data_IF_723803754675
#
_entry.id   IF_723803754675
#
_cell.length_a   1.000
_cell.length_b   1.000
_cell.length_c   1.000
_cell.angle_alpha   90.00
_cell.angle_beta   90.00
_cell.angle_gamma   90.00
#
_symmetry.space_group_name_H-M   'P 1'
#
loop_
_entity.id
_entity.type
_entity.pdbx_description
1 polymer ?
#
# COMPACT_ATOMS: atom_id res chain seq x y z
N UNK A 1 -28.67 31.72 -61.71
CA UNK A 1 -29.56 33.48 -62.51
C UNK A 1 -30.17 34.03 -61.47
N UNK A 2 -29.75 35.58 -61.18
CA UNK A 2 -28.44 36.53 -62.14
C UNK A 2 -28.35 37.56 -60.98
N UNK A 3 -27.38 37.76 -61.08
CA UNK A 3 -26.55 39.25 -61.20
C UNK A 3 -27.64 40.31 -60.32
N UNK A 4 -27.18 41.41 -59.84
CA UNK A 4 -27.01 42.65 -59.52
C UNK A 4 -25.74 43.16 -58.30
N UNK A 5 -24.70 43.26 -59.25
CA UNK A 5 -23.58 44.34 -58.76
C UNK A 5 -24.63 45.79 -58.33
N UNK A 6 -24.22 46.56 -57.49
CA UNK A 6 -23.84 47.88 -57.84
C UNK A 6 -22.31 48.34 -56.73
N UNK A 7 -21.92 49.31 -57.82
CA UNK A 7 -20.35 49.23 -57.72
C UNK A 7 -20.67 50.75 -57.22
N UNK A 8 -19.73 51.59 -56.72
CA UNK A 8 -19.06 52.69 -56.26
C UNK A 8 -18.19 52.93 -55.00
N UNK A 9 -17.14 52.92 -54.95
CA UNK A 9 -15.86 53.76 -55.50
C UNK A 9 -15.43 54.65 -54.31
N UNK A 10 -14.10 55.17 -54.54
CA UNK A 10 -13.39 56.04 -53.71
C UNK A 10 -12.48 55.65 -52.33
N UNK A 11 -11.32 55.06 -52.61
CA UNK A 11 -10.53 55.97 -51.77
C UNK A 11 -10.43 57.26 -51.20
N UNK A 12 -9.98 57.64 -49.76
CA UNK A 12 -9.26 58.35 -49.12
C UNK A 12 -8.96 57.73 -48.69
N UNK A 13 -7.06 58.21 -48.42
CA UNK A 13 -6.05 58.01 -47.90
C UNK A 13 -5.95 58.63 -46.13
N UNK A 14 -5.21 58.12 -45.33
CA UNK A 14 -3.62 59.13 -44.32
C UNK A 14 -4.16 58.93 -43.23
N UNK A 15 -3.37 58.09 -42.50
CA UNK A 15 -2.58 58.00 -41.21
C UNK A 15 -3.39 58.91 -40.08
N UNK A 16 -3.49 58.45 -38.77
CA UNK A 16 -3.39 59.16 -37.78
C UNK A 16 -3.07 58.03 -36.54
N UNK A 17 -1.41 57.70 -36.29
CA UNK A 17 -1.41 56.87 -35.28
C UNK A 17 -1.43 57.84 -34.13
N UNK A 18 -2.45 56.98 -33.12
CA UNK A 18 -2.80 58.19 -31.96
C UNK A 18 -2.95 57.24 -30.96
N UNK A 19 -2.29 56.79 -29.82
CA UNK A 19 -2.42 56.44 -28.57
C UNK A 19 -3.13 55.29 -27.87
N UNK A 20 -2.78 53.87 -28.01
CA UNK A 20 -3.11 52.94 -27.39
C UNK A 20 -3.67 53.32 -25.83
N UNK A 21 -4.21 52.09 -25.07
CA UNK A 21 -4.15 52.08 -24.15
C UNK A 21 -5.55 52.59 -22.95
N UNK A 22 -6.70 52.41 -23.39
CA UNK A 22 -7.52 52.53 -22.77
C UNK A 22 -8.32 51.04 -21.73
N UNK A 23 -7.75 50.80 -20.94
CA UNK A 23 -7.31 49.62 -20.43
C UNK A 23 -9.00 49.33 -19.83
N UNK A 24 -9.54 48.41 -20.29
CA UNK A 24 -10.43 47.30 -20.02
C UNK A 24 -10.59 46.64 -18.79
N UNK A 25 -10.60 47.18 -17.74
CA UNK A 25 -10.49 46.00 -16.60
C UNK A 25 -11.83 45.64 -16.47
N UNK A 26 -11.94 44.88 -17.50
CA UNK A 26 -13.05 43.83 -17.20
C UNK A 26 -12.71 43.08 -15.74
N UNK A 27 -13.56 43.47 -14.82
CA UNK A 27 -14.09 43.28 -13.87
C UNK A 27 -13.97 41.74 -13.33
N UNK A 28 -13.14 40.96 -13.49
CA UNK A 28 -12.90 39.51 -13.70
C UNK A 28 -13.70 39.30 -12.04
N UNK A 29 -14.81 39.09 -11.93
CA UNK A 29 -15.60 39.02 -10.53
C UNK A 29 -15.54 37.30 -10.39
N UNK A 30 -14.82 37.22 -9.87
CA UNK A 30 -14.11 36.06 -9.20
C UNK A 30 -15.46 35.69 -8.47
N UNK A 31 -16.16 34.48 -9.38
CA UNK A 31 -17.34 33.82 -8.46
C UNK A 31 -16.94 33.88 -7.02
N UNK A 32 -17.54 34.16 -5.97
CA UNK A 32 -16.93 33.77 -4.39
C UNK A 32 -16.98 32.20 -4.41
N UNK A 33 -15.90 31.87 -4.57
CA UNK A 33 -15.11 30.34 -4.35
C UNK A 33 -16.34 29.94 -3.23
N UNK A 34 -17.37 29.14 -3.63
CA UNK A 34 -18.30 28.27 -2.59
C UNK A 34 -17.30 27.67 -1.43
N UNK A 35 -16.98 28.11 -0.20
CA UNK A 35 -16.69 27.67 0.98
C UNK A 35 -16.65 25.89 0.75
N UNK A 36 -15.95 25.05 0.38
CA UNK A 36 -15.83 24.00 0.54
C UNK A 36 -16.29 23.13 2.16
N UNK A 37 -17.33 22.48 2.15
CA UNK A 37 -17.68 21.50 3.44
C UNK A 37 -16.14 21.74 4.36
N UNK A 38 -16.06 22.65 5.54
CA UNK A 38 -15.01 21.95 6.61
C UNK A 38 -15.04 20.52 7.24
N UNK A 39 -14.17 19.83 6.42
CA UNK A 39 -14.41 18.43 7.20
C UNK A 39 -14.12 18.44 8.49
N UNK A 40 -14.42 18.47 9.34
CA UNK A 40 -13.76 18.54 10.95
C UNK A 40 -12.93 17.42 10.59
N UNK A 41 -11.40 17.59 10.72
CA UNK A 41 -10.20 16.92 10.85
C UNK A 41 -9.75 16.51 12.13
N UNK A 42 -9.76 15.34 12.65
CA UNK A 42 -8.67 14.71 13.54
C UNK A 42 -8.19 14.04 13.42
N UNK A 43 -7.23 14.02 14.76
CA UNK A 43 -6.01 12.73 14.75
C UNK A 43 -6.35 11.49 14.64
N UNK A 44 -5.63 10.75 13.66
CA UNK A 44 -5.42 9.38 13.68
C UNK A 44 -5.51 8.65 14.72
N UNK A 45 -4.71 9.23 15.93
CA UNK A 45 -4.91 9.05 17.16
C UNK A 45 -5.94 8.61 17.80
N UNK A 46 -7.11 9.52 17.50
CA UNK A 46 -8.18 9.57 18.62
C UNK A 46 -9.42 8.54 17.67
N UNK A 47 -9.42 7.94 16.99
CA UNK A 47 -10.12 7.15 16.29
C UNK A 47 -10.03 5.53 17.16
N UNK A 48 -10.98 5.48 17.72
CA UNK A 48 -11.57 3.79 18.13
C UNK A 48 -11.45 3.07 17.26
N UNK A 49 -10.33 2.25 17.30
CA UNK A 49 -9.95 0.97 16.34
C UNK A 49 -10.92 -0.38 16.61
N UNK A 50 -11.90 -0.86 16.02
CA UNK A 50 -12.26 -2.13 16.21
C UNK A 50 -11.65 -3.18 16.89
N UNK A 51 -11.83 -4.23 17.86
CA UNK A 51 -10.26 -5.09 18.45
C UNK A 51 -9.75 -5.71 17.33
N UNK A 52 -11.09 -6.72 16.63
CA UNK A 52 -10.21 -7.85 15.49
C UNK A 52 -9.22 -7.09 14.17
N UNK A 53 -9.60 -5.30 14.46
CA UNK A 53 -8.80 -4.49 13.38
C UNK A 53 -7.54 -4.46 13.52
N UNK A 54 -7.48 -4.17 14.88
CA UNK A 54 -6.06 -3.94 15.85
C UNK A 54 -5.61 -5.53 15.37
N UNK A 55 -6.02 -6.60 16.02
CA UNK A 55 -5.42 -7.93 16.15
C UNK A 55 -4.92 -8.51 14.74
N UNK A 56 -5.64 -8.38 13.40
CA UNK A 56 -5.59 -9.02 12.19
C UNK A 56 -4.46 -7.51 11.39
N UNK A 57 -4.83 -6.52 11.27
CA UNK A 57 -4.12 -5.98 11.27
C UNK A 57 -3.58 -4.91 11.69
N UNK A 58 -2.77 -5.15 12.49
CA UNK A 58 -1.88 -4.41 13.88
C UNK A 58 -0.95 -2.87 13.06
N UNK A 59 -1.07 -2.96 12.06
CA UNK A 59 -0.50 -1.61 11.15
C UNK A 59 -1.54 -0.42 10.81
N UNK A 60 -3.15 -0.70 11.22
CA UNK A 60 -4.47 0.20 10.94
C UNK A 60 -3.83 1.44 11.31
N UNK A 61 -3.53 1.80 12.98
CA UNK A 61 -3.45 2.69 13.07
C UNK A 61 -2.27 3.72 13.10
N UNK A 62 -1.02 2.98 12.35
CA UNK A 62 0.01 3.62 12.03
C UNK A 62 -0.25 3.99 10.43
N UNK A 63 -1.07 2.95 9.65
CA UNK A 63 -1.44 3.38 8.24
C UNK A 63 -2.70 4.34 8.02
N UNK A 64 -2.94 4.78 8.67
CA UNK A 64 -3.90 5.82 8.89
C UNK A 64 -3.30 7.38 8.54
N UNK A 65 -4.04 7.74 6.89
CA UNK A 65 -3.32 9.13 6.69
C UNK A 65 -4.17 10.21 7.12
N UNK A 66 -4.98 10.32 7.65
CA UNK A 66 -6.01 11.72 7.81
C UNK A 66 -7.71 11.01 8.38
N UNK A 67 -8.15 11.58 9.68
CA UNK A 67 -8.85 11.24 9.86
C UNK A 67 -9.66 12.61 10.28
N UNK A 68 -11.08 11.80 9.73
CA UNK A 68 -12.33 13.33 9.68
C UNK A 68 -13.64 12.58 10.23
N UNK A 69 -14.30 13.69 11.08
CA UNK A 69 -15.39 13.52 11.20
C UNK A 69 -16.47 13.77 10.30
N UNK A 70 -17.75 12.73 10.45
CA UNK A 70 -19.01 12.63 9.23
C UNK A 70 -19.64 12.31 10.20
N UNK A 71 -20.94 12.95 9.94
CA UNK A 71 -22.37 13.00 11.19
C UNK A 71 -21.80 12.58 12.42
N UNK A 72 -21.19 13.14 12.93
CA UNK A 72 -20.62 12.75 14.84
C UNK A 72 -19.63 11.59 14.76
N UNK A 73 -19.22 11.17 13.65
CA UNK A 73 -18.53 9.55 13.87
C UNK A 73 -17.28 9.91 12.93
N UNK A 74 -16.10 9.47 13.81
CA UNK A 74 -14.94 9.70 13.13
C UNK A 74 -14.62 8.34 12.10
N UNK A 75 -13.73 8.69 10.85
CA UNK A 75 -13.51 7.96 9.70
C UNK A 75 -12.21 7.91 9.38
N UNK A 76 -11.22 6.87 9.92
CA UNK A 76 -10.06 7.34 8.87
C UNK A 76 -9.64 6.93 7.54
N UNK A 77 -8.80 7.64 6.77
CA UNK A 77 -8.70 7.50 5.48
C UNK A 77 -7.60 6.85 5.41
N UNK A 78 -7.13 5.88 4.04
CA UNK A 78 -6.29 5.00 4.25
C UNK A 78 -6.08 4.87 2.50
N UNK A 79 -4.60 4.67 2.18
CA UNK A 79 -4.42 4.66 0.45
C UNK A 79 -4.28 3.51 0.59
N UNK A 80 -4.24 2.15 -0.51
CA UNK A 80 -4.43 1.82 -0.91
C UNK A 80 -4.18 0.88 -2.54
N UNK A 81 -3.16 0.16 -3.06
CA UNK A 81 -2.97 -0.63 -4.37
C UNK A 81 -4.07 -1.50 -4.43
N UNK A 82 -4.67 -1.11 -5.58
CA UNK A 82 -5.13 -2.66 -6.23
C UNK A 82 -4.39 -3.47 -6.83
N UNK A 83 -4.37 -4.82 -6.30
CA UNK A 83 -3.72 -5.90 -6.80
C UNK A 83 -3.94 -6.67 -8.32
N UNK A 84 -5.03 -7.16 -7.66
CA UNK A 84 -6.34 -8.12 -8.33
C UNK A 84 -7.78 -8.22 -7.81
N UNK A 85 -8.60 -9.10 -8.75
CA UNK A 85 -10.24 -9.59 -8.47
C UNK A 85 -9.69 -11.00 -8.62
N UNK A 86 -9.88 -11.37 -7.71
CA UNK A 86 -10.51 -12.90 -7.44
C UNK A 86 -11.54 -13.49 -7.89
N UNK A 87 -11.43 -14.63 -8.31
CA UNK A 87 -12.59 -15.43 -8.68
C UNK A 87 -14.16 -15.89 -7.79
N UNK A 88 -13.85 -15.23 -6.55
CA UNK A 88 -15.07 -15.55 -5.72
C UNK A 88 -15.58 -14.22 -5.56
N UNK A 89 -15.07 -12.62 -6.47
CA UNK A 89 -15.93 -11.40 -6.47
C UNK A 89 -14.71 -10.56 -5.99
N UNK A 90 -14.06 -11.68 -4.48
CA UNK A 90 -13.14 -10.29 -3.78
C UNK A 90 -12.15 -9.63 -4.48
N UNK A 91 -11.79 -8.68 -3.80
CA UNK A 91 -10.79 -8.10 -4.07
C UNK A 91 -9.43 -7.75 -3.43
N UNK A 92 -7.79 -8.41 -3.92
CA UNK A 92 -7.11 -7.94 -3.03
C UNK A 92 -6.34 -6.80 -3.19
N UNK A 93 -6.40 -5.47 -2.13
CA UNK A 93 -5.33 -4.16 -1.87
C UNK A 93 -4.36 -4.43 -1.33
N UNK A 94 -3.34 -3.83 -1.85
CA UNK A 94 -2.06 -3.60 -0.91
C UNK A 94 -1.95 -2.27 -0.11
N UNK A 95 -2.31 -1.99 1.20
CA UNK A 95 -2.49 -0.72 1.91
C UNK A 95 -0.78 -0.27 2.36
N UNK A 96 -0.42 1.35 2.01
CA UNK A 96 0.28 1.93 2.09
C UNK A 96 0.47 2.74 3.04
N UNK A 97 1.79 3.26 3.75
CA UNK A 97 1.89 4.07 4.59
C UNK A 97 1.63 5.51 3.94
N UNK A 98 2.08 6.53 4.60
CA UNK A 98 2.15 7.57 4.21
C UNK A 98 3.53 8.34 3.30
N UNK A 99 4.45 7.28 3.98
CA UNK A 99 5.40 7.08 2.86
C UNK A 99 5.35 5.94 1.75
N UNK A 100 4.34 5.17 1.18
CA UNK A 100 4.23 4.55 0.13
C UNK A 100 4.50 3.38 0.14
N UNK A 101 5.28 2.83 1.67
CA UNK A 101 5.65 1.57 2.15
C UNK A 101 4.29 0.78 2.07
N UNK A 102 4.70 -0.47 1.80
CA UNK A 102 3.86 -1.81 1.75
C UNK A 102 3.33 -1.99 3.29
N UNK A 103 2.09 -2.08 3.61
CA UNK A 103 1.69 -2.06 5.20
C UNK A 103 1.10 -3.77 5.27
N UNK A 104 0.27 -4.12 4.09
CA UNK A 104 0.21 -5.38 4.02
C UNK A 104 -1.05 -5.68 3.00
N UNK A 105 -1.49 -6.61 2.52
CA UNK A 105 -2.47 -7.09 1.39
C UNK A 105 -3.64 -7.33 2.23
N UNK A 106 -4.90 -7.17 2.17
CA UNK A 106 -6.04 -7.11 2.55
C UNK A 106 -6.85 -7.57 1.70
N UNK A 107 -7.94 -8.63 1.84
CA UNK A 107 -8.88 -9.26 1.18
C UNK A 107 -10.38 -9.12 1.23
N UNK A 108 -10.57 -8.20 0.19
CA UNK A 108 -11.79 -7.09 0.34
C UNK A 108 -12.94 -7.15 -0.35
N UNK A 109 -14.02 -7.84 0.07
CA UNK A 109 -15.45 -8.07 -0.56
C UNK A 109 -16.40 -6.77 -0.71
N UNK A 110 -16.29 -6.43 -1.70
CA UNK A 110 -17.08 -4.85 -2.26
C UNK A 110 -18.77 -5.64 -2.26
N UNK A 111 -19.70 -4.41 -2.10
CA UNK A 111 -20.99 -4.93 -2.81
C UNK A 111 -20.81 -4.95 -4.15
N UNK A 112 -22.07 -5.24 -4.96
CA UNK A 112 -22.02 -6.00 -6.17
C UNK A 112 -21.98 -4.72 -7.13
N UNK A 113 -22.75 -3.89 -6.61
CA UNK A 113 -22.56 -2.42 -7.36
C UNK A 113 -21.86 -1.09 -6.80
N UNK A 114 -21.33 -1.86 -6.26
CA UNK A 114 -20.51 -0.67 -5.16
C UNK A 114 -19.15 -0.41 -6.17
N UNK A 115 -19.12 1.31 -6.02
CA UNK A 115 -17.85 1.88 -6.73
C UNK A 115 -17.08 2.16 -6.29
N UNK A 116 -15.69 2.64 -6.87
CA UNK A 116 -14.88 3.44 -5.98
C UNK A 116 -14.88 4.86 -6.59
N UNK A 117 -14.27 5.77 -5.88
CA UNK A 117 -14.10 7.24 -6.82
C UNK A 117 -12.30 7.30 -7.04
N UNK A 118 -12.09 6.86 -8.12
CA UNK A 118 -10.73 7.28 -9.16
C UNK A 118 -10.73 8.74 -9.61
N UNK A 119 -9.81 9.48 -9.67
CA UNK A 119 -9.66 10.49 -10.28
C UNK A 119 -11.01 11.38 -10.50
N UNK A 120 -11.79 11.33 -9.08
CA UNK A 120 -13.01 11.94 -9.39
C UNK A 120 -14.12 11.29 -10.06
N UNK A 121 -14.23 10.09 -10.67
CA UNK A 121 -14.99 9.65 -11.31
C UNK A 121 -15.23 8.27 -10.88
N UNK A 122 -16.61 7.87 -10.31
CA UNK A 122 -16.89 6.81 -10.09
C UNK A 122 -17.17 5.55 -10.84
N UNK A 123 -15.98 4.36 -10.60
CA UNK A 123 -16.05 3.07 -11.19
C UNK A 123 -16.18 1.60 -11.19
N UNK A 124 -16.24 1.26 -11.59
CA UNK A 124 -16.90 -0.54 -10.80
C UNK A 124 -15.21 -1.00 -10.19
N UNK A 125 -15.36 -2.03 -9.08
CA UNK A 125 -14.21 -2.64 -8.98
C UNK A 125 -14.40 -3.64 -10.29
N UNK A 126 -15.07 -3.88 -10.97
CA UNK A 126 -14.24 -4.99 -11.98
C UNK A 126 -13.79 -4.37 -13.44
N UNK A 127 -13.65 -3.14 -12.66
CA UNK A 127 -13.16 -2.12 -13.98
C UNK A 127 -11.75 -1.67 -13.56
N UNK A 128 -11.46 -2.22 -13.11
CA UNK A 128 -9.83 -1.39 -12.03
C UNK A 128 -8.49 -2.11 -12.24
N UNK A 129 -7.67 -1.50 -12.65
CA UNK A 129 -6.57 -2.14 -13.28
C UNK A 129 -5.74 -2.27 -12.25
N UNK A 130 -4.40 -2.89 -12.26
CA UNK A 130 -3.30 -3.64 -11.23
C UNK A 130 -2.82 -2.53 -11.00
N UNK A 131 -1.90 -1.86 -10.00
CA UNK A 131 -1.44 -0.73 -9.53
C UNK A 131 -2.58 0.63 -9.42
N UNK A 132 -3.84 0.90 -9.64
CA UNK A 132 -4.60 1.53 -9.21
C UNK A 132 -4.34 2.23 -7.70
N UNK A 133 -4.45 3.43 -7.09
CA UNK A 133 -4.61 3.64 -5.81
C UNK A 133 -6.08 3.76 -5.61
N UNK A 134 -6.39 3.69 -4.49
CA UNK A 134 -7.91 4.05 -4.02
C UNK A 134 -7.67 4.55 -2.80
N UNK A 135 -8.58 5.32 -2.50
CA UNK A 135 -9.14 5.67 -1.24
C UNK A 135 -10.19 4.57 -0.08
N UNK A 136 -9.64 4.73 0.88
CA UNK A 136 -10.58 3.65 2.41
C UNK A 136 -10.68 4.46 2.78
N UNK A 137 -11.85 4.19 3.66
CA UNK A 137 -12.41 4.58 4.94
C UNK A 137 -12.54 3.64 6.02
N UNK A 138 -11.93 4.08 7.14
CA UNK A 138 -12.59 2.61 8.19
C UNK A 138 -13.38 3.36 9.03
N UNK A 139 -14.68 3.13 9.22
CA UNK A 139 -15.15 3.99 10.63
C UNK A 139 -14.86 3.26 12.16
N UNK A 140 -14.90 4.22 12.44
CA UNK A 140 -14.55 4.09 14.15
C UNK A 140 -15.74 2.72 14.60
N UNK A 141 -14.66 1.94 15.54
CA UNK A 141 -15.09 0.87 16.15
C UNK A 141 -15.84 -0.10 14.70
N UNK A 142 -15.80 -0.50 14.16
CA UNK A 142 -15.96 -1.23 13.22
C UNK A 142 -14.82 -1.67 12.29
N UNK A 143 -15.21 -3.34 11.78
CA UNK A 143 -14.32 -4.13 11.11
C UNK A 143 -15.04 -3.82 9.43
N UNK A 144 -14.63 -2.84 9.12
CA UNK A 144 -15.23 -2.97 7.53
C UNK A 144 -14.45 -1.28 6.86
N UNK A 145 -13.86 -1.17 5.96
CA UNK A 145 -13.73 -0.02 5.05
C UNK A 145 -15.03 0.54 4.21
N UNK A 146 -15.09 1.81 3.93
CA UNK A 146 -16.04 1.90 2.96
C UNK A 146 -14.96 2.80 1.96
N UNK A 147 -15.91 3.19 0.46
CA UNK A 147 -14.76 3.80 -0.54
C UNK A 147 -15.06 5.09 -0.35
N UNK A 148 -16.11 6.10 0.58
CA UNK A 148 -16.72 7.28 0.75
C UNK A 148 -16.66 7.18 2.22
N UNK A 149 -16.22 8.10 2.93
CA UNK A 149 -16.59 8.41 4.41
C UNK A 149 -18.26 8.91 4.59
N UNK A 150 -19.06 8.63 5.84
CA UNK A 150 -20.54 8.25 6.05
C UNK A 150 -21.67 7.46 4.98
N UNK A 151 -20.35 7.06 4.35
CA UNK A 151 -21.75 5.63 3.78
C UNK A 151 -22.12 5.20 4.68
N UNK A 152 -24.10 4.57 4.21
CA UNK A 152 -24.30 4.09 5.04
C UNK A 152 -23.86 2.27 5.30
N UNK A 153 -24.25 1.68 6.34
CA UNK A 153 -23.72 0.48 6.58
C UNK A 153 -23.84 -1.08 5.49
N UNK A 154 -24.93 -0.46 4.57
CA UNK A 154 -24.84 -1.41 3.95
C UNK A 154 -23.67 -1.44 2.28
N UNK A 155 -23.33 -0.09 2.55
CA UNK A 155 -22.43 -0.22 1.26
C UNK A 155 -21.08 0.10 1.51
N UNK A 156 -20.65 -0.68 3.05
CA UNK A 156 -19.08 -0.84 3.80
C UNK A 156 -18.62 -1.93 2.39
N UNK A 157 -17.90 -2.08 2.38
CA UNK A 157 -16.31 -2.74 1.82
C UNK A 157 -15.99 -3.91 2.94
N UNK A 158 -16.40 -4.94 3.01
CA UNK A 158 -16.30 -6.13 4.26
C UNK A 158 -14.90 -6.66 3.88
N UNK A 159 -14.01 -6.57 5.08
CA UNK A 159 -12.79 -7.59 5.03
C UNK A 159 -13.15 -8.90 5.13
N UNK A 160 -12.96 -9.32 4.24
CA UNK A 160 -12.91 -11.12 4.04
C UNK A 160 -11.49 -11.13 5.07
N UNK A 161 -12.19 -12.33 6.80
CA UNK A 161 -11.41 -12.55 7.54
C UNK A 161 -10.44 -13.29 7.16
N UNK A 162 -9.14 -13.69 7.34
CA UNK A 162 -8.43 -14.52 6.63
C UNK A 162 -8.57 -15.67 7.05
N UNK A 163 -8.86 -16.84 6.69
CA UNK A 163 -9.64 -18.29 7.16
C UNK A 163 -7.97 -18.71 7.51
N UNK A 164 -8.10 -19.04 8.84
CA UNK A 164 -7.63 -19.94 9.31
C UNK A 164 -7.03 -20.76 8.43
N UNK A 165 -5.77 -20.97 7.84
CA UNK A 165 -5.38 -21.83 6.97
C UNK A 165 -6.03 -23.13 8.22
N UNK A 166 -6.72 -24.14 8.20
CA UNK A 166 -7.11 -25.29 8.99
C UNK A 166 -5.21 -25.59 8.65
N UNK A 167 -5.04 -26.00 10.02
CA UNK A 167 -3.27 -26.10 9.98
C UNK A 167 -3.98 -27.53 9.69
N UNK A 168 -3.33 -27.75 8.44
CA UNK A 168 -3.60 -29.43 8.20
C UNK A 168 -2.89 -30.23 9.30
N UNK A 169 -3.21 -30.34 10.03
CA UNK A 169 -3.14 -31.20 11.91
C UNK A 169 -1.25 -31.50 11.52
N UNK A 170 -0.38 -30.99 12.16
CA UNK A 170 1.04 -31.37 12.19
C UNK A 170 1.02 -32.68 12.90
N UNK A 171 0.86 -33.37 11.47
CA UNK A 171 1.18 -35.02 11.56
C UNK A 171 2.29 -34.81 11.84
N UNK A 172 2.83 -34.58 13.41
CA UNK A 172 3.75 -35.24 14.18
C UNK A 172 4.50 -36.31 13.58
N UNK A 173 5.23 -36.34 13.11
CA UNK A 173 5.39 -37.64 12.09
C UNK A 173 5.57 -39.11 12.62
N UNK A 174 4.53 -39.42 12.86
CA UNK A 174 4.22 -40.59 13.48
C UNK A 174 4.87 -41.55 12.68
N UNK A 175 5.89 -42.23 13.31
CA UNK A 175 7.63 -43.03 12.61
C UNK A 175 6.56 -44.30 12.50
N UNK A 176 5.33 -44.66 11.06
CA UNK A 176 5.07 -45.83 10.77
C UNK A 176 6.40 -46.43 10.36
N UNK A 177 6.83 -47.81 11.21
CA UNK A 177 7.59 -48.55 11.01
C UNK A 177 7.29 -49.47 9.40
N UNK A 178 7.69 -48.33 8.29
CA UNK A 178 8.13 -49.12 7.24
C UNK A 178 9.25 -50.45 7.16
N UNK A 179 8.53 -51.42 7.36
CA UNK A 179 9.03 -52.65 6.94
C UNK A 179 9.77 -52.84 6.12
N UNK A 180 10.63 -51.65 5.17
CA UNK A 180 11.42 -52.25 3.78
C UNK A 180 12.50 -53.29 4.05
N UNK A 181 12.77 -53.99 3.28
CA UNK A 181 13.68 -55.01 3.18
C UNK A 181 15.07 -54.52 2.73
N UNK A 182 15.97 -54.96 3.77
CA UNK A 182 17.15 -54.64 4.08
C UNK A 182 18.28 -54.38 3.35
N UNK A 183 18.68 -53.58 2.50
CA UNK A 183 19.60 -53.92 1.36
C UNK A 183 20.82 -54.58 2.06
N UNK A 184 21.08 -55.70 2.35
CA UNK A 184 22.72 -56.01 2.95
C UNK A 184 23.94 -55.59 2.07
N UNK A 185 23.75 -54.49 1.93
CA UNK A 185 25.37 -54.01 1.02
C UNK A 185 25.22 -52.22 1.60
N UNK A 186 25.95 -51.69 2.59
CA UNK A 186 26.17 -50.33 2.86
C UNK A 186 27.04 -50.03 2.14
N UNK A 187 27.06 -48.97 0.99
CA UNK A 187 27.55 -48.18 0.02
C UNK A 187 28.71 -47.26 1.11
N UNK A 188 30.08 -47.75 1.36
CA UNK A 188 31.14 -47.39 1.87
C UNK A 188 31.11 -46.45 1.41
N UNK A 189 30.56 -45.10 2.24
CA UNK A 189 30.43 -43.67 2.27
C UNK A 189 31.50 -42.96 3.75
N UNK A 190 32.23 -43.45 3.97
CA UNK A 190 33.34 -43.12 4.89
C UNK A 190 34.43 -42.39 4.01
N UNK A 191 34.09 -41.41 3.22
CA UNK A 191 34.75 -40.30 2.67
C UNK A 191 35.84 -39.74 3.69
N UNK A 192 36.99 -39.30 3.23
CA UNK A 192 38.21 -39.38 3.84
C UNK A 192 38.52 -37.76 4.90
N UNK A 193 37.66 -37.76 5.82
CA UNK A 193 37.80 -36.58 6.32
C UNK A 193 37.17 -36.75 8.25
N UNK A 194 39.22 -37.39 8.31
CA UNK A 194 39.22 -36.90 9.61
C UNK A 194 40.45 -35.80 9.61
N UNK A 195 41.26 -35.57 8.07
CA UNK A 195 42.28 -34.74 8.38
C UNK A 195 42.17 -33.31 8.27
N UNK A 196 40.73 -32.52 8.15
CA UNK A 196 40.70 -31.28 7.96
C UNK A 196 40.50 -30.93 9.29
N UNK A 197 39.63 -31.08 10.16
CA UNK A 197 39.40 -31.10 11.57
C UNK A 197 40.84 -31.23 12.49
N UNK A 198 41.82 -31.72 11.94
CA UNK A 198 43.31 -31.97 12.73
C UNK A 198 44.01 -30.54 12.71
N UNK A 199 43.71 -29.99 11.27
CA UNK A 199 44.82 -28.95 10.97
C UNK A 199 43.88 -27.56 11.53
N UNK A 200 43.07 -27.51 12.00
CA UNK A 200 42.33 -26.55 12.35
C UNK A 200 42.81 -26.18 14.13
N UNK A 201 42.86 -27.61 14.67
CA UNK A 201 43.32 -27.70 16.27
C UNK A 201 44.56 -27.40 16.27
N UNK A 202 45.82 -27.61 15.60
CA UNK A 202 46.97 -26.91 15.12
C UNK A 202 47.43 -25.87 15.19
N UNK A 203 46.78 -24.86 14.27
CA UNK A 203 46.77 -23.83 14.30
C UNK A 203 46.77 -22.89 15.46
N UNK A 204 45.56 -23.38 15.95
CA UNK A 204 45.46 -22.97 17.36
C UNK A 204 45.91 -22.95 18.65
N UNK A 205 46.66 -24.03 18.48
CA UNK A 205 48.08 -24.26 19.80
C UNK A 205 49.35 -24.05 18.95
N UNK A 206 49.41 -23.32 17.70
CA UNK A 206 50.87 -22.52 17.25
C UNK A 206 50.41 -21.17 17.74
N UNK A 207 49.42 -20.41 17.67
CA UNK A 207 48.81 -19.15 17.93
C UNK A 207 48.91 -18.85 19.04
N UNK A 208 48.65 -19.74 20.30
CA UNK A 208 48.74 -19.32 21.68
C UNK A 208 50.26 -19.80 22.30
N UNK A 209 50.67 -20.56 21.42
CA UNK A 209 52.52 -20.50 21.82
C UNK A 209 53.18 -19.57 21.86
N UNK A 210 53.41 -18.75 20.39
CA UNK A 210 53.52 -17.68 19.97
C UNK A 210 53.14 -16.76 20.96
N UNK A 211 51.81 -16.06 21.15
CA UNK A 211 51.86 -15.51 22.07
C UNK A 211 52.30 -14.78 23.60
N UNK A 212 52.26 -16.39 23.96
CA UNK A 212 53.03 -16.55 25.25
C UNK A 212 54.50 -15.99 25.43
N UNK A 213 55.54 -16.83 24.18
CA UNK A 213 56.54 -16.17 24.06
C UNK A 213 57.06 -14.95 23.48
N UNK A 214 56.08 -13.96 22.75
CA UNK A 214 56.12 -12.54 22.95
C UNK A 214 56.28 -11.85 24.56
N UNK A 215 55.34 -12.37 25.08
CA UNK A 215 54.86 -11.75 26.89
C UNK A 215 55.97 -12.12 27.45
N UNK A 216 57.03 -13.09 27.42
CA UNK A 216 58.26 -13.34 28.46
C UNK A 216 59.63 -12.74 27.58
N UNK A 217 59.67 -11.87 26.57
CA UNK A 217 60.62 -11.40 26.17
C UNK A 217 60.51 -9.59 26.09
N UNK A 218 60.11 -9.34 27.11
CA UNK A 218 59.99 -7.92 27.47
C UNK A 218 61.30 -7.86 28.67
N UNK A 219 62.59 -7.47 27.84
CA UNK A 219 63.73 -7.48 28.70
C UNK A 219 63.75 -5.90 29.79
N UNK A 220 63.78 -6.48 31.17
CA UNK A 220 63.91 -5.76 32.29
C UNK A 220 65.29 -4.54 32.06
N UNK A 221 65.69 -3.38 31.92
CA UNK A 221 66.88 -2.76 31.02
C UNK A 221 66.93 -2.40 29.88
#
# INVERSE_FOLDING_TARGET
>A
MNTRLNVLAMTSAALLLGLAWTGSSLAQQAAPAMPAPELDRVSCTEVDWHQNMMRDYPWVANGCHEAIVVDGKKWARFEAVFQQTNRDGTITSNFKSDRGRSLGDVKLRPGPDQRVLLDGRATRFSDLRRGQVLNFYAPEGMYAFATEPGAPPAEVVQIVEPQPTAQAPVQMAQAQPTTSPRPTTLPATAGPLPIIALGGLLSLLGGITLTMCRRFKTPSA
#
